data_IF_296920413193
#
_entry.id   IF_296920413193
#
_cell.length_a   1.000
_cell.length_b   1.000
_cell.length_c   1.000
_cell.angle_alpha   90.00
_cell.angle_beta   90.00
_cell.angle_gamma   90.00
#
_symmetry.space_group_name_H-M   'P 1'
#
loop_
_entity.id
_entity.type
_entity.pdbx_description
1 polymer ?
#
# COMPACT_ATOMS: atom_id res chain seq x y z
N UNK A 1 -17.63 13.48 7.51
CA UNK A 1 -16.70 14.47 7.09
C UNK A 1 -15.24 13.24 7.26
N UNK A 2 -14.91 13.29 5.97
CA UNK A 2 -13.46 12.23 6.04
C UNK A 2 -12.48 12.47 6.79
N UNK A 3 -12.22 11.80 7.77
CA UNK A 3 -11.26 12.02 8.79
C UNK A 3 -9.82 12.04 8.21
N UNK A 4 -9.53 11.71 6.86
CA UNK A 4 -8.49 11.33 6.23
C UNK A 4 -7.82 12.89 5.23
N UNK A 5 -8.47 14.02 5.44
CA UNK A 5 -8.21 14.83 5.14
C UNK A 5 -7.71 14.85 3.32
N UNK A 6 -7.31 15.96 2.39
CA UNK A 6 -6.68 15.70 1.65
C UNK A 6 -5.83 14.21 1.56
N UNK A 7 -5.95 13.50 0.24
CA UNK A 7 -5.34 12.47 0.02
C UNK A 7 -4.11 12.47 -1.18
N UNK A 8 -3.35 11.76 -1.25
CA UNK A 8 -1.94 11.89 -2.25
C UNK A 8 -1.82 10.44 -2.17
N UNK A 9 -1.46 10.06 -3.75
CA UNK A 9 -0.77 8.55 -4.05
C UNK A 9 0.95 8.93 -4.48
N UNK A 10 1.94 7.96 -4.10
CA UNK A 10 2.94 8.28 -4.03
C UNK A 10 3.64 7.08 -4.58
N UNK A 11 3.87 7.23 -5.88
CA UNK A 11 3.93 6.02 -6.67
C UNK A 11 3.68 6.35 -8.23
N UNK A 12 3.88 5.35 -8.91
CA UNK A 12 3.31 5.14 -10.32
C UNK A 12 3.52 3.58 -11.10
N UNK A 13 3.29 3.03 -9.89
CA UNK A 13 2.90 1.34 -10.22
C UNK A 13 1.38 1.18 -10.57
N UNK A 14 1.57 -0.63 -10.89
CA UNK A 14 0.37 -1.12 -10.98
C UNK A 14 -0.68 -0.65 -10.00
N UNK A 15 0.04 -1.08 -8.79
CA UNK A 15 -0.43 -1.12 -6.97
C UNK A 15 -1.30 0.16 -7.04
N UNK A 16 -0.33 1.33 -7.28
CA UNK A 16 -0.53 2.42 -7.04
C UNK A 16 -1.85 3.27 -7.95
N UNK A 17 -1.67 2.84 -9.37
CA UNK A 17 -3.00 3.24 -10.41
C UNK A 17 -4.54 2.54 -9.83
N UNK A 18 -3.72 1.18 -9.22
CA UNK A 18 -5.22 0.36 -8.59
C UNK A 18 -5.82 1.51 -7.50
N UNK A 19 -5.04 1.73 -6.44
CA UNK A 19 -5.45 2.32 -5.18
C UNK A 19 -6.29 4.12 -5.59
N UNK A 20 -5.60 4.34 -6.51
CA UNK A 20 -5.78 5.80 -6.95
C UNK A 20 -6.97 5.62 -7.38
N UNK A 21 -7.33 4.22 -8.28
CA UNK A 21 -8.92 4.22 -9.28
C UNK A 21 -10.18 3.83 -7.95
N UNK A 22 -9.42 3.46 -6.80
CA UNK A 22 -10.59 3.63 -5.58
C UNK A 22 -10.68 4.97 -4.57
N UNK A 23 -9.98 5.43 -4.55
CA UNK A 23 -9.61 6.96 -3.86
C UNK A 23 -10.30 7.86 -5.17
N UNK A 24 -9.92 8.19 -6.00
CA UNK A 24 -11.00 9.08 -6.40
C UNK A 24 -12.33 8.92 -7.06
N UNK A 25 -12.75 7.37 -6.77
CA UNK A 25 -14.05 7.28 -6.74
C UNK A 25 -14.98 7.56 -5.68
N UNK A 26 -14.73 8.09 -4.57
CA UNK A 26 -14.74 8.43 -3.10
C UNK A 26 -14.55 10.11 -2.92
N UNK A 27 -12.86 10.54 -3.35
CA UNK A 27 -12.83 11.50 -3.00
C UNK A 27 -12.47 12.00 -4.70
N UNK A 28 -13.13 13.39 -4.62
CA UNK A 28 -12.91 14.14 -5.98
C UNK A 28 -12.07 15.09 -6.48
N UNK A 29 -11.02 14.95 -5.65
CA UNK A 29 -9.59 15.43 -6.08
C UNK A 29 -8.55 14.95 -5.08
N UNK A 30 -7.80 14.39 -5.95
CA UNK A 30 -6.43 13.74 -5.63
C UNK A 30 -5.23 14.09 -5.83
N UNK A 31 -4.10 14.14 -4.83
CA UNK A 31 -2.76 14.29 -5.38
C UNK A 31 -2.08 12.88 -5.99
N UNK A 32 -1.26 13.19 -6.93
CA UNK A 32 -0.63 11.80 -7.74
C UNK A 32 1.05 12.36 -7.99
N UNK A 33 1.72 11.99 -6.65
CA UNK A 33 3.17 11.93 -7.41
C UNK A 33 4.05 10.82 -8.22
N UNK A 34 4.66 10.86 -9.17
CA UNK A 34 4.89 10.35 -9.74
C UNK A 34 6.40 10.88 -10.58
N UNK A 35 7.90 10.36 -10.30
CA UNK A 35 8.65 10.59 -10.35
C UNK A 35 9.02 11.62 -12.11
N UNK A 36 8.60 10.75 -12.66
CA UNK A 36 9.12 11.40 -14.19
C UNK A 36 7.89 11.97 -14.99
N UNK A 37 8.18 13.11 -14.79
CA UNK A 37 7.30 14.22 -16.01
C UNK A 37 6.86 13.90 -17.57
N UNK A 38 7.44 13.06 -17.88
CA UNK A 38 7.49 12.91 -19.14
C UNK A 38 5.92 11.33 -19.01
N UNK A 39 5.84 10.89 -17.94
CA UNK A 39 5.21 10.04 -17.28
C UNK A 39 3.79 10.11 -17.34
N UNK A 40 3.95 11.69 -17.15
CA UNK A 40 2.59 12.74 -16.28
C UNK A 40 2.09 13.31 -17.64
N UNK A 41 3.44 13.48 -18.64
CA UNK A 41 2.49 14.31 -19.56
C UNK A 41 1.99 13.36 -20.55
N UNK A 42 2.47 12.25 -20.61
CA UNK A 42 1.98 11.10 -21.01
C UNK A 42 0.53 10.54 -20.74
N UNK A 43 0.07 10.26 -19.48
CA UNK A 43 -1.06 10.28 -18.56
C UNK A 43 -2.03 10.94 -19.01
N UNK A 44 -1.90 12.54 -18.85
CA UNK A 44 -2.91 13.36 -18.69
C UNK A 44 -3.09 13.46 -20.25
N UNK A 45 -2.23 12.71 -21.33
CA UNK A 45 -2.46 12.91 -22.99
C UNK A 45 -3.53 11.87 -22.87
N UNK A 46 -3.34 10.60 -22.22
CA UNK A 46 -3.77 9.12 -22.75
C UNK A 46 -5.35 8.97 -21.45
N UNK A 47 -5.46 9.35 -20.67
CA UNK A 47 -6.56 9.65 -19.55
C UNK A 47 -5.95 8.06 -19.00
N UNK A 48 -5.61 7.89 -18.77
CA UNK A 48 -4.62 6.14 -18.37
C UNK A 48 -3.43 6.47 -18.09
N UNK A 49 -2.54 5.52 -17.10
CA UNK A 49 -1.46 5.44 -16.85
C UNK A 49 -0.97 4.41 -17.99
N UNK A 50 0.39 5.02 -18.34
CA UNK A 50 0.55 4.44 -19.84
C UNK A 50 1.20 3.03 -19.69
N UNK A 51 2.14 2.83 -18.55
CA UNK A 51 2.56 1.59 -18.70
C UNK A 51 2.07 0.93 -17.79
N UNK A 52 0.75 0.71 -16.89
CA UNK A 52 0.27 -0.27 -15.97
C UNK A 52 -1.29 0.03 -16.34
N UNK A 53 -2.07 -0.73 -16.44
CA UNK A 53 -3.56 -0.68 -15.92
C UNK A 53 -4.06 0.09 -17.03
N UNK A 54 -3.83 0.23 -18.44
CA UNK A 54 -4.37 0.99 -19.42
C UNK A 54 -5.67 0.76 -19.44
N UNK A 55 -6.83 0.14 -18.98
CA UNK A 55 -8.16 -0.63 -18.70
C UNK A 55 -8.89 1.17 -18.05
N UNK A 56 -7.59 0.98 -16.98
CA UNK A 56 -8.25 2.18 -15.91
C UNK A 56 -7.93 3.66 -15.99
N UNK A 57 -9.35 4.06 -16.77
CA UNK A 57 -9.33 5.49 -17.39
C UNK A 57 -9.46 6.18 -16.08
N UNK A 58 -9.12 7.35 -15.71
CA UNK A 58 -9.44 8.67 -15.06
C UNK A 58 -9.32 9.90 -15.47
N UNK A 59 -10.47 10.52 -14.87
CA UNK A 59 -11.09 12.29 -15.29
C UNK A 59 -9.78 12.99 -14.86
N UNK A 60 -8.92 13.46 -15.31
CA UNK A 60 -7.48 13.79 -15.31
C UNK A 60 -7.44 15.40 -14.81
N UNK A 61 -8.92 15.77 -14.59
CA UNK A 61 -9.16 17.31 -14.19
C UNK A 61 -9.51 17.14 -12.14
N UNK A 62 -9.34 15.71 -12.01
CA UNK A 62 -9.65 15.25 -10.79
C UNK A 62 -8.22 14.89 -9.90
N UNK A 63 -6.94 15.13 -10.52
CA UNK A 63 -6.34 14.19 -10.20
C UNK A 63 -5.01 15.61 -10.21
N UNK A 64 -3.98 16.03 -9.56
CA UNK A 64 -3.56 17.05 -9.01
C UNK A 64 -1.57 15.75 -9.27
N UNK A 65 -1.31 16.18 -10.54
CA UNK A 65 -0.10 15.14 -10.63
C UNK A 65 1.15 15.94 -10.64
N UNK A 66 1.96 15.36 -9.72
CA UNK A 66 3.13 16.59 -10.02
C UNK A 66 4.58 15.58 -9.35
N UNK A 67 5.82 16.05 -10.22
CA UNK A 67 6.97 15.27 -9.86
C UNK A 67 7.79 15.67 -8.88
N UNK A 68 7.27 16.55 -8.53
CA UNK A 68 8.08 17.25 -7.16
C UNK A 68 7.40 17.03 -5.73
N UNK A 69 8.01 16.12 -5.02
CA UNK A 69 7.42 15.15 -3.72
C UNK A 69 6.82 16.10 -2.59
N UNK A 70 8.01 17.21 -2.18
CA UNK A 70 7.74 18.50 -1.15
C UNK A 70 6.81 19.43 -1.36
N UNK A 71 6.34 19.51 -2.72
CA UNK A 71 4.99 20.18 -3.43
C UNK A 71 3.78 18.99 -2.42
N UNK A 72 3.73 17.64 -3.50
CA UNK A 72 3.10 16.49 -2.73
C UNK A 72 2.83 16.52 -1.20
N UNK A 73 3.81 16.76 -0.65
CA UNK A 73 3.54 16.72 1.04
C UNK A 73 2.91 17.76 1.73
N UNK A 74 3.31 18.75 1.13
CA UNK A 74 3.13 20.08 1.74
C UNK A 74 1.49 20.25 1.21
N UNK A 75 1.16 20.12 0.47
CA UNK A 75 -0.51 20.25 0.55
C UNK A 75 -1.39 19.36 0.54
N UNK A 76 -0.93 18.03 1.00
CA UNK A 76 -1.84 16.86 1.40
C UNK A 76 -1.79 16.17 2.52
N UNK A 77 -2.85 15.77 3.23
CA UNK A 77 -2.88 15.56 5.24
C UNK A 77 -2.31 13.87 4.88
N UNK A 78 -2.82 13.00 3.65
CA UNK A 78 -2.93 11.59 3.89
C UNK A 78 -1.65 11.27 2.51
N UNK A 79 -0.68 10.76 2.94
CA UNK A 79 -0.21 10.09 1.98
C UNK A 79 -0.13 8.65 1.77
N UNK A 80 -0.48 7.82 0.79
CA UNK A 80 -0.73 6.80 0.34
C UNK A 80 0.46 6.33 -0.19
N UNK A 81 1.55 5.44 0.29
CA UNK A 81 2.78 5.01 -0.31
C UNK A 81 2.98 3.68 -1.00
N UNK A 82 3.33 3.80 -2.31
CA UNK A 82 2.79 2.27 -3.19
C UNK A 82 4.31 2.40 -3.98
N UNK A 83 5.28 2.17 -3.33
CA UNK A 83 7.02 2.95 -3.84
C UNK A 83 7.55 0.99 -3.64
N UNK A 84 8.05 0.12 -4.29
CA UNK A 84 8.82 -0.56 -3.51
C UNK A 84 9.47 -0.39 -3.09
N UNK A 85 9.73 -1.54 -1.78
CA UNK A 85 10.36 -0.95 -0.32
C UNK A 85 12.07 -0.42 -0.76
N UNK A 86 12.64 -1.43 -1.84
CA UNK A 86 13.87 -0.90 -1.73
C UNK A 86 14.40 0.32 -2.41
N UNK A 87 13.09 0.60 -2.61
CA UNK A 87 13.55 2.34 -3.15
C UNK A 87 12.79 3.72 -2.50
N UNK A 88 11.92 3.36 -1.56
CA UNK A 88 11.50 4.01 -0.45
C UNK A 88 12.79 5.12 0.25
N UNK A 89 13.49 4.86 0.42
CA UNK A 89 15.15 5.77 1.15
C UNK A 89 15.06 6.35 0.00
N UNK A 90 15.27 6.08 -1.27
CA UNK A 90 15.85 7.11 -2.28
C UNK A 90 14.74 8.39 -2.41
N UNK A 91 13.73 8.28 -2.61
CA UNK A 91 12.34 9.08 -2.68
C UNK A 91 12.55 9.95 -1.53
N UNK A 92 12.51 9.37 -0.52
CA UNK A 92 12.70 10.30 1.10
C UNK A 92 13.35 10.90 1.31
N UNK A 93 14.75 10.57 0.80
CA UNK A 93 15.99 11.78 0.89
C UNK A 93 15.70 12.83 0.22
N UNK A 94 14.83 13.05 -0.69
CA UNK A 94 14.48 14.24 -0.94
C UNK A 94 13.27 15.23 -0.41
N UNK A 95 12.68 14.57 0.30
CA UNK A 95 11.98 15.30 1.36
C UNK A 95 12.60 16.24 2.23
N UNK A 96 12.47 17.83 1.86
CA UNK A 96 13.01 18.75 3.02
C UNK A 96 11.58 19.31 3.84
N UNK A 97 10.67 18.58 4.05
CA UNK A 97 8.94 18.75 4.35
C UNK A 97 9.14 17.85 5.58
N UNK A 98 8.75 18.07 6.95
CA UNK A 98 8.47 17.22 8.11
C UNK A 98 6.98 16.21 7.68
N UNK A 99 7.24 14.87 8.09
CA UNK A 99 6.08 13.74 7.81
C UNK A 99 5.52 13.84 9.43
N UNK A 100 6.26 14.27 10.56
CA UNK A 100 5.40 14.16 11.76
C UNK A 100 3.74 14.23 12.14
N UNK A 101 2.87 15.37 11.25
CA UNK A 101 1.93 15.66 10.91
C UNK A 101 1.37 14.83 9.72
N UNK A 102 1.74 14.09 9.13
CA UNK A 102 1.00 13.22 7.97
C UNK A 102 0.15 12.09 8.41
N UNK A 103 -0.46 12.11 7.89
CA UNK A 103 -1.37 10.65 7.99
C UNK A 103 -0.47 9.62 7.16
N UNK A 104 0.24 8.51 6.95
CA UNK A 104 1.19 7.70 6.34
C UNK A 104 -0.15 6.49 6.17
N UNK A 105 0.31 6.34 5.15
CA UNK A 105 -0.89 5.05 4.56
C UNK A 105 0.42 4.12 3.89
N UNK A 106 0.59 2.96 4.08
CA UNK A 106 1.69 2.13 3.42
C UNK A 106 1.13 1.19 2.87
N UNK A 107 1.12 0.72 1.27
CA UNK A 107 0.90 0.00 0.80
C UNK A 107 2.30 -0.85 0.06
N UNK A 108 3.06 -1.25 0.72
CA UNK A 108 4.48 -1.21 0.55
C UNK A 108 4.69 -2.79 1.08
N UNK A 109 5.11 -3.53 0.64
CA UNK A 109 5.06 -4.91 1.05
C UNK A 109 6.60 -5.13 1.19
N UNK A 110 7.07 -5.56 2.15
CA UNK A 110 8.67 -5.87 2.84
C UNK A 110 9.29 -5.07 3.76
N UNK A 111 10.29 -5.29 3.48
CA UNK A 111 10.81 -4.72 4.72
C UNK A 111 12.17 -3.22 4.23
N UNK A 112 12.60 -2.15 5.01
CA UNK A 112 13.50 -1.51 4.24
C UNK A 112 14.37 -1.72 4.88
N UNK A 113 15.51 -2.03 3.38
CA UNK A 113 16.42 -2.28 3.26
C UNK A 113 17.65 -1.57 4.42
N UNK A 114 18.81 -2.13 4.75
CA UNK A 114 19.68 -1.54 5.86
C UNK A 114 19.30 -1.45 7.05
N UNK A 115 18.29 -0.71 7.60
CA UNK A 115 17.46 -0.59 8.61
C UNK A 115 17.13 -2.17 9.08
N UNK A 116 16.47 -2.90 7.93
CA UNK A 116 15.62 -4.26 8.65
C UNK A 116 14.76 -3.65 8.97
N UNK A 117 13.92 -2.85 9.32
CA UNK A 117 12.42 -2.27 9.51
C UNK A 117 11.52 -2.69 8.87
N UNK A 118 10.30 -3.29 9.31
CA UNK A 118 8.83 -3.17 8.30
C UNK A 118 8.47 -0.92 8.10
N UNK A 119 7.86 -0.80 7.56
CA UNK A 119 7.53 0.04 6.70
C UNK A 119 7.10 0.97 8.18
N UNK A 120 5.99 0.89 8.71
CA UNK A 120 5.35 1.49 10.05
C UNK A 120 6.94 1.93 10.94
N UNK A 121 7.75 0.67 11.40
CA UNK A 121 8.92 1.16 12.31
C UNK A 121 9.82 2.05 11.61
N UNK A 122 10.19 2.16 10.42
CA UNK A 122 10.63 3.07 9.73
C UNK A 122 10.17 4.43 9.84
N UNK A 123 8.88 4.58 9.45
CA UNK A 123 8.39 6.46 9.66
C UNK A 123 8.29 6.24 10.93
N UNK A 124 7.87 5.40 12.34
CA UNK A 124 8.20 5.64 13.32
C UNK A 124 9.56 6.66 13.79
N UNK A 125 10.48 5.17 13.68
CA UNK A 125 11.77 5.77 14.54
C UNK A 125 12.64 6.19 13.28
N UNK A 126 12.61 6.59 12.13
CA UNK A 126 13.24 7.34 11.49
C UNK A 126 12.94 8.82 10.79
N UNK A 127 11.58 8.48 10.91
CA UNK A 127 11.09 10.16 10.64
C UNK A 127 10.22 10.46 11.65
N UNK A 128 10.38 10.15 12.81
CA UNK A 128 9.26 10.30 13.93
C UNK A 128 8.01 10.83 13.97
N UNK A 129 6.90 9.70 13.04
CA UNK A 129 5.75 10.10 13.03
C UNK A 129 5.26 9.16 14.07
N UNK A 130 4.24 9.15 14.78
CA UNK A 130 3.54 9.03 15.77
C UNK A 130 2.85 7.71 15.14
N UNK A 131 2.72 6.32 15.82
CA UNK A 131 2.49 5.18 15.65
C UNK A 131 0.61 5.49 15.00
N UNK A 132 -0.09 6.29 15.93
CA UNK A 132 -1.40 6.49 15.48
C UNK A 132 -1.76 7.44 13.80
N UNK A 133 -0.28 7.99 13.29
CA UNK A 133 -0.35 8.62 12.26
C UNK A 133 -0.09 7.39 11.18
N UNK A 134 0.16 6.48 11.24
CA UNK A 134 0.80 5.29 10.38
C UNK A 134 -0.27 4.30 9.99
N UNK A 135 -0.78 3.88 8.98
CA UNK A 135 -1.87 2.38 8.39
C UNK A 135 -0.94 1.63 7.79
N UNK A 136 -0.91 0.36 7.58
CA UNK A 136 -0.58 -0.53 6.40
C UNK A 136 -1.79 -0.99 5.31
N UNK A 137 -1.56 -0.98 4.31
CA UNK A 137 -2.78 -1.83 3.37
C UNK A 137 -2.21 -3.33 2.88
N UNK A 138 -2.87 -4.17 3.33
CA UNK A 138 -2.39 -5.36 2.87
C UNK A 138 -3.63 -6.38 2.50
N UNK A 139 -3.80 -7.61 1.91
CA UNK A 139 -4.60 -8.55 1.49
C UNK A 139 -4.53 -9.00 -0.11
N UNK A 140 -5.23 -9.99 -0.05
CA UNK A 140 -5.22 -10.94 -1.53
C UNK A 140 -5.99 -9.70 -2.17
N UNK A 141 -5.14 -8.85 -3.10
CA UNK A 141 -5.63 -7.84 -4.15
C UNK A 141 -4.17 -7.81 -4.82
N UNK A 142 -4.71 -8.30 -6.49
CA UNK A 142 -3.63 -8.59 -6.90
C UNK A 142 -4.36 -6.59 -7.78
N UNK A 143 -3.49 -5.46 -8.47
CA UNK A 143 -3.98 -4.27 -8.98
C UNK A 143 -4.57 -4.57 -10.46
N UNK A 144 -4.36 -5.70 -10.74
CA UNK A 144 -5.04 -6.23 -12.56
C UNK A 144 -6.82 -6.20 -11.54
N UNK A 145 -6.79 -7.45 -10.62
CA UNK A 145 -7.84 -7.61 -10.46
C UNK A 145 -9.02 -6.36 -9.70
N UNK A 146 -7.99 -5.91 -9.21
CA UNK A 146 -8.40 -4.27 -8.41
C UNK A 146 -9.24 -3.36 -9.64
N UNK A 147 -8.36 -3.21 -10.47
CA UNK A 147 -8.74 -2.43 -11.59
C UNK A 147 -9.60 -2.70 -12.75
N UNK A 148 -9.70 -4.97 -12.88
CA UNK A 148 -10.78 -5.13 -13.51
C UNK A 148 -12.03 -5.52 -12.36
N UNK A 149 -12.75 -4.36 -11.03
CA UNK A 149 -13.40 -4.87 -10.46
C UNK A 149 -14.24 -6.26 -9.47
N UNK A 150 -12.67 -7.23 -9.59
CA UNK A 150 -12.86 -8.20 -9.23
C UNK A 150 -13.14 -8.17 -7.54
N UNK A 151 -13.95 -9.11 -6.76
CA UNK A 151 -13.87 -9.20 -5.51
C UNK A 151 -12.71 -9.21 -5.16
N UNK A 152 -12.08 -8.31 -4.02
CA UNK A 152 -10.87 -8.17 -3.23
C UNK A 152 -10.72 -8.01 -1.75
N UNK A 153 -10.16 -8.46 -1.24
CA UNK A 153 -10.64 -7.82 0.34
C UNK A 153 -8.93 -7.42 1.04
N UNK A 154 -9.38 -6.03 2.11
CA UNK A 154 -8.33 -5.34 2.29
C UNK A 154 -7.94 -5.35 3.21
N UNK A 155 -7.34 -5.22 4.03
CA UNK A 155 -6.99 -4.93 5.64
C UNK A 155 -5.84 -3.88 5.78
N UNK A 156 -6.74 -2.83 6.53
CA UNK A 156 -6.20 -1.65 7.06
C UNK A 156 -5.89 -1.49 8.24
N UNK A 157 -3.95 -1.82 8.52
CA UNK A 157 -3.76 -1.92 9.83
C UNK A 157 -3.25 -0.65 10.40
N UNK A 158 -3.86 0.34 11.80
CA UNK A 158 -3.52 1.19 12.06
C UNK A 158 -3.73 0.98 13.71
N UNK A 159 -2.86 1.68 14.40
CA UNK A 159 -2.98 2.02 16.25
C UNK A 159 -4.29 2.90 16.05
N UNK A 160 -4.62 3.63 15.73
CA UNK A 160 -5.61 4.30 15.64
C UNK A 160 -6.60 3.93 14.74
N UNK A 161 -7.71 3.54 15.69
CA UNK A 161 -8.93 2.96 15.01
C UNK A 161 -10.18 3.36 14.04
N UNK A 162 -9.98 4.96 14.18
CA UNK A 162 -11.06 5.92 13.98
C UNK A 162 -10.22 6.42 12.19
N UNK A 163 -8.61 6.68 12.20
CA UNK A 163 -8.02 6.70 10.99
C UNK A 163 -8.33 5.43 10.25
N UNK A 164 -8.09 4.19 10.89
CA UNK A 164 -8.41 3.27 10.01
C UNK A 164 -9.50 3.08 9.25
N UNK A 165 -10.99 3.05 9.79
CA UNK A 165 -12.18 3.04 9.58
C UNK A 165 -12.61 4.05 8.39
N UNK A 166 -11.71 5.26 8.90
CA UNK A 166 -11.87 6.55 7.40
C UNK A 166 -10.94 6.21 6.25
N UNK A 167 -9.96 5.45 6.32
CA UNK A 167 -9.10 5.27 5.31
C UNK A 167 -9.96 3.95 4.44
N UNK A 168 -10.81 3.06 5.35
CA UNK A 168 -11.48 2.10 4.86
C UNK A 168 -12.55 2.52 4.12
N UNK A 169 -13.26 3.14 4.85
CA UNK A 169 -14.30 4.11 3.97
C UNK A 169 -14.14 4.41 2.79
N UNK A 170 -13.24 5.04 1.97
CA UNK A 170 -12.10 5.85 1.41
C UNK A 170 -12.26 5.11 0.20
N UNK A 171 -11.56 3.87 0.71
CA UNK A 171 -11.46 2.77 -0.51
C UNK A 171 -12.14 1.06 -0.51
N UNK A 172 -13.56 1.15 -0.20
CA UNK A 172 -13.96 0.48 -0.02
C UNK A 172 -15.43 0.68 -1.06
N UNK A 173 -15.43 -0.24 -1.19
CA UNK A 173 -16.70 -0.25 -2.25
C UNK A 173 -17.42 -1.58 -2.83
N UNK A 174 -18.25 -1.80 -4.06
CA UNK A 174 -19.32 -2.77 -4.04
C UNK A 174 -18.24 -4.12 -4.70
N UNK A 175 -16.82 -4.07 -4.83
CA UNK A 175 -15.85 -5.16 -5.11
C UNK A 175 -15.02 -5.13 -3.79
N UNK A 176 -14.66 -4.16 -3.51
CA UNK A 176 -13.35 -4.43 -2.01
C UNK A 176 -14.30 -4.28 -1.29
N UNK A 177 -13.75 -5.43 -0.37
CA UNK A 177 -14.35 -5.51 0.95
C UNK A 177 -13.21 -4.94 1.93
N UNK A 178 -13.35 -4.09 2.74
CA UNK A 178 -12.38 -3.65 4.14
C UNK A 178 -12.48 -4.22 5.47
N UNK A 179 -11.85 -4.80 5.65
CA UNK A 179 -11.42 -4.98 7.13
C UNK A 179 -10.12 -3.78 8.03
N UNK A 180 -10.82 -4.00 8.98
CA UNK A 180 -9.65 -2.69 9.87
C UNK A 180 -8.84 -3.88 11.23
N UNK A 181 -7.98 -3.39 11.65
CA UNK A 181 -7.23 -3.79 12.26
C UNK A 181 -6.39 -3.15 13.24
N UNK A 182 -5.90 -3.58 15.01
CA UNK A 182 -5.05 -2.46 15.07
C UNK A 182 -3.12 -3.09 15.40
N UNK A 183 -3.20 -4.42 14.87
CA UNK A 183 -2.13 -5.37 14.46
C UNK A 183 -1.49 -4.78 13.25
N UNK A 184 -0.53 -3.25 13.32
CA UNK A 184 -0.14 -3.13 11.95
C UNK A 184 0.93 -3.49 11.84
N UNK A 185 1.94 -4.08 12.95
CA UNK A 185 3.13 -4.71 12.85
C UNK A 185 2.85 -6.36 12.17
N UNK A 186 1.96 -7.03 12.79
CA UNK A 186 1.60 -8.66 12.39
C UNK A 186 1.13 -8.43 10.83
N UNK A 187 0.67 -7.72 10.40
CA UNK A 187 -0.25 -7.35 9.10
C UNK A 187 0.94 -7.25 8.40
N UNK A 188 1.91 -6.28 8.87
CA UNK A 188 3.24 -5.81 7.53
C UNK A 188 4.08 -6.76 7.42
N UNK A 189 4.55 -7.96 8.54
CA UNK A 189 5.39 -8.82 8.69
C UNK A 189 4.68 -10.12 7.94
N UNK A 190 3.11 -10.45 7.76
CA UNK A 190 2.44 -11.34 6.97
C UNK A 190 2.52 -11.31 5.81
N UNK A 191 2.65 -9.81 5.35
CA UNK A 191 2.56 -9.13 4.13
C UNK A 191 4.68 -9.60 3.73
N UNK A 192 5.65 -9.33 4.34
CA UNK A 192 6.58 -9.79 3.81
C UNK A 192 6.89 -11.88 3.93
N UNK A 193 6.15 -12.37 4.97
CA UNK A 193 6.37 -13.76 4.60
C UNK A 193 5.90 -14.41 4.04
N UNK A 194 4.42 -14.01 3.57
CA UNK A 194 3.72 -14.58 2.34
C UNK A 194 4.41 -14.61 1.05
N UNK A 195 5.16 -14.06 0.86
CA UNK A 195 6.37 -13.48 -0.58
C UNK A 195 7.41 -15.07 -0.41
N UNK A 196 7.90 -15.21 1.08
CA UNK A 196 8.37 -16.16 0.91
C UNK A 196 7.51 -17.68 1.13
N UNK A 197 7.16 -17.71 1.42
CA UNK A 197 6.20 -19.39 1.17
C UNK A 197 6.06 -19.19 0.04
N UNK A 198 5.24 -18.08 -0.34
CA UNK A 198 4.96 -18.44 -2.11
C UNK A 198 5.99 -18.64 -3.32
N UNK A 199 7.46 -18.81 -2.73
CA UNK A 199 8.21 -19.12 -3.39
C UNK A 199 8.69 -20.19 -3.42
N UNK A 200 8.16 -20.55 -1.94
CA UNK A 200 8.21 -22.12 -1.53
C UNK A 200 7.27 -22.99 -2.62
N UNK A 201 6.19 -22.47 -2.51
CA UNK A 201 5.02 -23.03 -2.91
C UNK A 201 5.46 -22.96 -4.14
N UNK A 202 5.68 -22.33 -5.30
CA UNK A 202 6.16 -22.36 -6.49
C UNK A 202 7.17 -23.25 -6.76
N UNK A 203 7.88 -23.83 -6.14
CA UNK A 203 9.57 -24.56 -5.99
C UNK A 203 8.38 -26.13 -6.02
N UNK A 204 7.35 -26.17 -5.12
CA UNK A 204 6.50 -27.60 -5.19
C UNK A 204 5.97 -27.67 -6.26
N UNK A 205 5.28 -26.71 -6.54
CA UNK A 205 4.78 -26.81 -8.29
C UNK A 205 5.47 -27.45 -9.06
N UNK A 206 6.64 -26.29 -9.32
CA UNK A 206 7.61 -26.84 -10.43
C UNK A 206 8.36 -28.37 -10.18
N UNK A 207 8.13 -28.77 -9.17
CA UNK A 207 8.71 -30.15 -9.26
C UNK A 207 7.69 -31.20 -8.72
N UNK A 208 5.86 -30.75 -9.21
CA UNK A 208 5.32 -31.40 -9.14
C UNK A 208 4.89 -32.50 -8.33
N UNK A 209 5.05 -31.95 -6.85
CA UNK A 209 4.37 -32.64 -5.77
C UNK A 209 3.21 -32.95 -5.45
N UNK A 210 2.52 -32.31 -6.12
CA UNK A 210 1.14 -32.41 -6.13
C UNK A 210 -0.16 -31.57 -5.27
N UNK A 211 -1.62 -31.40 -5.34
CA UNK A 211 -2.42 -30.95 -4.39
C UNK A 211 -2.17 -30.89 -2.81
N UNK A 212 -2.31 -32.05 -2.56
CA UNK A 212 -1.76 -32.72 -1.24
C UNK A 212 -1.26 -32.05 -0.36
N UNK A 213 0.67 -32.01 -1.05
CA UNK A 213 1.65 -31.73 -0.44
C UNK A 213 1.87 -29.91 -0.51
N UNK A 214 0.97 -29.48 -1.44
CA UNK A 214 0.66 -27.62 -1.42
C UNK A 214 -0.36 -27.00 -0.02
N UNK A 215 -1.23 -28.14 0.00
CA UNK A 215 -2.33 -27.93 1.16
C UNK A 215 -1.41 -28.22 2.52
N UNK A 216 -0.67 -29.18 2.74
CA UNK A 216 -0.09 -29.06 3.75
C UNK A 216 1.36 -28.05 3.78
N UNK A 217 2.14 -27.73 2.83
CA UNK A 217 2.92 -26.42 2.73
C UNK A 217 2.15 -25.16 3.25
N UNK A 218 1.15 -24.53 2.53
CA UNK A 218 0.11 -23.45 2.75
C UNK A 218 -0.12 -23.36 4.32
N UNK A 219 -0.74 -24.74 5.10
CA UNK A 219 -1.17 -24.97 6.13
C UNK A 219 -0.11 -24.86 7.06
N UNK A 220 1.22 -25.40 6.86
CA UNK A 220 2.42 -25.31 7.79
C UNK A 220 2.99 -23.64 7.83
N UNK A 221 2.85 -22.83 6.94
CA UNK A 221 3.32 -21.82 6.63
C UNK A 221 2.35 -20.70 7.51
N UNK A 222 1.38 -20.68 7.36
CA UNK A 222 0.14 -19.71 8.39
C UNK A 222 0.35 -20.55 9.63
N UNK A 223 0.64 -21.73 10.32
CA UNK A 223 1.17 -21.73 11.65
C UNK A 223 2.33 -21.30 12.05
N UNK A 224 3.36 -21.27 11.18
CA UNK A 224 4.67 -20.68 11.78
C UNK A 224 4.26 -19.58 11.55
N UNK A 225 3.86 -18.87 10.77
CA UNK A 225 3.51 -17.00 10.28
C UNK A 225 2.81 -17.05 11.60
N UNK A 226 2.09 -17.30 12.04
CA UNK A 226 0.99 -16.93 13.64
C UNK A 226 2.34 -17.33 14.78
N UNK A 227 2.80 -18.48 14.91
CA UNK A 227 3.97 -18.37 15.91
C UNK A 227 5.23 -17.43 16.13
N UNK A 228 5.77 -16.94 14.42
CA UNK A 228 6.43 -16.11 14.08
C UNK A 228 6.14 -14.57 14.91
N UNK A 229 4.92 -14.12 14.80
CA UNK A 229 4.10 -13.21 14.69
C UNK A 229 4.12 -12.93 16.12
N UNK A 230 3.46 -13.75 17.00
CA UNK A 230 3.19 -13.88 18.40
C UNK A 230 4.70 -13.56 19.51
N UNK A 231 5.75 -14.14 18.57
CA UNK A 231 6.88 -13.89 19.22
C UNK A 231 7.41 -12.48 19.06
N UNK A 232 7.12 -11.94 17.68
CA UNK A 232 7.98 -10.30 17.37
C UNK A 232 6.74 -9.72 18.20
N UNK A 233 5.64 -9.58 18.35
CA UNK A 233 4.10 -8.89 18.46
C UNK A 233 3.35 -9.89 19.57
N UNK A 234 3.83 -9.96 20.47
CA UNK A 234 2.75 -10.96 21.49
C UNK A 234 1.53 -10.05 21.69
N UNK A 235 0.22 -10.17 20.98
CA UNK A 235 -0.88 -9.45 21.27
C UNK A 235 -1.72 -10.12 22.27
#
# INVERSE_FOLDING_TARGET
>A
MNNCGKIAIIGGGSWATALAKLVVKHEHHIGWYMRRDDRIAEFKRLGHNPAYLQAAHFDINEIEFSSDLNHIVCEYDTLVLVTPSPYLKNHLQKLTVPLHNKFIVSAIKGIVPDENLVVSEYFHQVWNVPYENIACVSGPSHAEEVALERLSYLTIGCADMEKAQAFANVISTEFIKTETSMDIVGIEYAGVLKNVYAIASGICSGLQYGDNFQAVIISNAMQEMERLLTSINPI
#
